data_IF_937348759459
#
_entry.id   IF_937348759459
#
_cell.length_a   1.000
_cell.length_b   1.000
_cell.length_c   1.000
_cell.angle_alpha   90.00
_cell.angle_beta   90.00
_cell.angle_gamma   90.00
#
_symmetry.space_group_name_H-M   'P 1'
#
loop_
_entity.id
_entity.type
_entity.pdbx_description
1 polymer ?
#
# COMPACT_ATOMS: atom_id res chain seq x y z
N UNK A 1 -15.07 -22.98 -18.68
CA UNK A 1 -15.67 -23.42 -20.06
C UNK A 1 -15.07 -24.96 -19.37
N UNK A 2 -15.40 -26.44 -19.84
CA UNK A 2 -15.08 -27.91 -19.33
C UNK A 2 -13.87 -27.71 -20.47
N UNK A 3 -12.93 -27.87 -19.86
CA UNK A 3 -11.53 -28.25 -20.96
C UNK A 3 -11.50 -29.50 -21.78
N UNK A 4 -12.14 -30.74 -21.43
CA UNK A 4 -12.39 -31.73 -22.07
C UNK A 4 -13.21 -31.83 -23.55
N UNK A 5 -13.76 -30.48 -23.81
CA UNK A 5 -14.50 -30.32 -25.00
C UNK A 5 -14.45 -29.82 -25.95
N UNK A 6 -14.14 -30.19 -27.47
CA UNK A 6 -13.40 -29.25 -29.11
C UNK A 6 -13.94 -27.73 -28.85
N UNK A 7 -14.67 -27.05 -28.25
CA UNK A 7 -14.36 -25.79 -28.02
C UNK A 7 -13.95 -24.79 -26.82
N UNK A 8 -14.15 -26.04 -25.63
CA UNK A 8 -13.49 -25.46 -24.75
C UNK A 8 -11.46 -25.37 -25.06
N UNK A 9 -11.16 -26.66 -25.49
CA UNK A 9 -9.65 -26.80 -25.88
C UNK A 9 -9.33 -25.86 -26.94
N UNK A 10 -10.19 -25.62 -28.01
CA UNK A 10 -10.01 -24.08 -28.82
C UNK A 10 -9.72 -22.89 -28.09
N UNK A 11 -10.41 -22.47 -27.13
CA UNK A 11 -10.63 -21.38 -26.53
C UNK A 11 -8.82 -21.21 -25.68
N UNK A 12 -8.42 -22.09 -25.11
CA UNK A 12 -7.17 -21.98 -24.48
C UNK A 12 -6.38 -22.14 -25.08
N UNK A 13 -6.39 -22.83 -26.79
CA UNK A 13 -5.37 -23.13 -27.34
C UNK A 13 -4.55 -21.50 -28.12
N UNK A 14 -6.00 -20.73 -28.46
CA UNK A 14 -6.39 -19.93 -28.93
C UNK A 14 -6.19 -18.29 -28.01
N UNK A 15 -6.14 -18.57 -26.59
CA UNK A 15 -5.86 -17.95 -25.65
C UNK A 15 -4.23 -18.10 -25.31
N UNK A 16 -3.68 -19.22 -25.28
CA UNK A 16 -2.09 -18.86 -25.54
C UNK A 16 -1.76 -18.78 -26.58
N UNK A 17 -2.41 -18.93 -27.98
CA UNK A 17 -1.81 -18.29 -29.05
C UNK A 17 -1.48 -17.15 -29.20
N UNK A 18 -2.47 -16.47 -29.09
CA UNK A 18 -2.50 -15.01 -29.04
C UNK A 18 -2.95 -14.19 -30.43
N UNK A 19 -2.92 -15.22 -31.42
CA UNK A 19 -2.77 -14.97 -33.49
C UNK A 19 -4.00 -16.01 -33.58
N UNK A 20 -4.98 -15.45 -34.98
CA UNK A 20 -5.59 -16.52 -35.18
C UNK A 20 -4.63 -17.78 -35.68
N UNK A 21 -5.72 -18.98 -35.71
CA UNK A 21 -5.27 -20.30 -36.03
C UNK A 21 -5.61 -20.88 -36.75
N UNK A 22 -5.68 -21.82 -37.81
CA UNK A 22 -6.38 -23.11 -38.75
C UNK A 22 -6.99 -24.14 -37.50
N UNK A 23 -8.23 -24.45 -37.54
CA UNK A 23 -8.55 -25.64 -36.97
C UNK A 23 -7.88 -26.93 -36.91
N UNK A 24 -7.53 -27.06 -37.90
CA UNK A 24 -6.59 -28.36 -38.19
C UNK A 24 -5.21 -28.51 -36.76
N UNK A 25 -4.76 -27.21 -36.69
CA UNK A 25 -3.05 -27.02 -36.43
C UNK A 25 -4.09 -26.55 -34.56
N UNK A 26 -4.72 -26.24 -34.57
CA UNK A 26 -5.88 -26.23 -33.01
C UNK A 26 -6.16 -27.81 -32.67
N UNK A 27 -6.92 -28.38 -33.58
CA UNK A 27 -6.85 -30.20 -33.46
C UNK A 27 -5.45 -30.25 -33.27
N UNK A 28 -4.03 -30.38 -33.68
CA UNK A 28 -3.07 -31.48 -33.42
C UNK A 28 -2.44 -30.42 -32.14
N UNK A 29 -2.97 -29.88 -32.02
CA UNK A 29 -2.14 -29.43 -30.59
C UNK A 29 -3.38 -29.66 -29.69
N UNK A 30 -4.18 -29.56 -29.61
CA UNK A 30 -5.11 -30.27 -28.31
C UNK A 30 -4.87 -32.11 -28.11
N UNK A 31 -4.60 -32.22 -29.33
CA UNK A 31 -4.61 -34.11 -29.76
C UNK A 31 -2.75 -34.16 -28.77
N UNK A 32 -2.02 -33.45 -29.31
CA UNK A 32 -0.37 -33.92 -28.55
C UNK A 32 -0.46 -33.20 -27.16
N UNK A 33 -1.30 -32.39 -26.23
CA UNK A 33 -1.10 -32.11 -25.02
C UNK A 33 -2.16 -33.11 -24.63
N UNK A 34 -3.01 -34.04 -25.12
CA UNK A 34 -3.66 -34.78 -24.81
C UNK A 34 -5.30 -34.17 -24.10
N UNK A 35 -5.04 -32.63 -24.10
CA UNK A 35 -6.15 -32.15 -23.69
C UNK A 35 -7.84 -32.52 -24.41
N UNK A 36 -7.55 -32.54 -25.81
CA UNK A 36 -8.35 -33.71 -26.22
C UNK A 36 -8.53 -35.42 -26.95
N UNK A 37 -9.55 -36.10 -26.17
CA UNK A 37 -9.87 -37.34 -26.09
C UNK A 37 -10.68 -37.65 -27.09
N UNK A 38 -10.55 -38.10 -27.92
CA UNK A 38 -11.47 -38.57 -29.15
C UNK A 38 -11.98 -39.84 -29.49
N UNK A 39 -12.99 -40.68 -30.18
CA UNK A 39 -13.32 -42.04 -30.35
C UNK A 39 -13.48 -41.78 -31.76
N UNK A 40 -13.54 -40.46 -32.26
CA UNK A 40 -14.08 -40.52 -33.42
C UNK A 40 -13.03 -40.85 -34.44
N UNK A 41 -13.09 -40.74 -35.88
CA UNK A 41 -12.34 -40.78 -37.66
C UNK A 41 -11.87 -39.58 -37.49
N UNK A 42 -12.27 -38.78 -37.52
CA UNK A 42 -12.41 -37.26 -38.18
C UNK A 42 -12.06 -35.91 -37.30
N UNK A 43 -10.89 -35.91 -36.08
CA UNK A 43 -11.40 -34.79 -35.20
C UNK A 43 -11.16 -33.14 -36.18
N UNK A 44 -10.68 -33.34 -36.68
CA UNK A 44 -9.72 -31.98 -37.55
C UNK A 44 -11.42 -31.09 -38.14
N UNK A 45 -11.96 -31.89 -38.87
CA UNK A 45 -13.27 -31.90 -39.38
C UNK A 45 -14.13 -31.32 -37.99
N UNK A 46 -14.29 -32.22 -37.19
CA UNK A 46 -15.20 -32.10 -36.08
C UNK A 46 -14.96 -30.57 -35.18
N UNK A 47 -13.81 -30.50 -35.51
CA UNK A 47 -13.19 -28.99 -34.37
C UNK A 47 -13.15 -28.07 -35.67
N UNK A 48 -13.53 -27.81 -36.68
CA UNK A 48 -13.98 -26.66 -37.54
C UNK A 48 -15.44 -26.53 -37.63
N UNK A 49 -16.13 -27.64 -37.92
CA UNK A 49 -17.38 -28.47 -37.58
C UNK A 49 -18.17 -27.46 -36.35
N UNK A 50 -17.48 -27.53 -35.13
CA UNK A 50 -17.65 -27.24 -34.20
C UNK A 50 -17.76 -25.65 -33.61
N UNK A 51 -16.76 -25.21 -34.00
CA UNK A 51 -16.49 -23.29 -34.41
C UNK A 51 -16.69 -23.11 -35.16
N UNK A 52 -17.29 -23.44 -36.62
CA UNK A 52 -18.22 -22.60 -37.08
C UNK A 52 -19.45 -22.15 -37.00
N UNK A 53 -20.41 -23.36 -36.56
CA UNK A 53 -21.31 -23.76 -35.84
C UNK A 53 -21.48 -22.19 -34.65
N UNK A 54 -20.71 -22.55 -33.96
CA UNK A 54 -20.65 -21.53 -32.59
C UNK A 54 -21.04 -19.98 -32.89
N UNK A 55 -19.66 -20.02 -34.04
CA UNK A 55 -19.65 -18.74 -34.70
C UNK A 55 -20.91 -18.23 -35.24
N UNK A 56 -21.96 -18.89 -36.52
CA UNK A 56 -22.91 -18.75 -37.00
C UNK A 56 -24.10 -18.72 -36.37
N UNK A 57 -24.21 -19.49 -35.41
CA UNK A 57 -25.11 -19.66 -34.43
C UNK A 57 -25.56 -18.26 -33.08
N UNK A 58 -24.02 -17.33 -32.55
CA UNK A 58 -23.97 -16.89 -31.89
C UNK A 58 -23.62 -15.40 -31.78
N UNK A 59 -22.62 -15.43 -33.38
CA UNK A 59 -22.34 -14.14 -34.18
C UNK A 59 -21.87 -13.13 -32.99
N UNK A 60 -21.82 -12.03 -32.92
CA UNK A 60 -20.93 -11.11 -32.08
C UNK A 60 -20.68 -11.85 -30.59
N UNK A 61 -21.50 -12.73 -29.85
CA UNK A 61 -21.44 -13.23 -28.68
C UNK A 61 -21.14 -14.65 -28.52
N UNK A 62 -20.31 -14.91 -29.56
CA UNK A 62 -19.53 -16.32 -30.10
C UNK A 62 -18.22 -15.84 -29.19
N UNK A 63 -17.31 -16.59 -28.67
CA UNK A 63 -16.24 -16.56 -28.27
C UNK A 63 -14.68 -16.41 -28.99
N UNK A 64 -15.02 -17.28 -30.26
CA UNK A 64 -14.66 -16.86 -31.73
C UNK A 64 -15.10 -16.26 -32.21
N UNK A 65 -13.97 -15.76 -33.31
CA UNK A 65 -14.21 -14.96 -34.64
C UNK A 65 -13.81 -15.77 -35.93
N UNK A 66 -14.26 -15.85 -37.28
CA UNK A 66 -13.76 -16.73 -38.26
C UNK A 66 -13.08 -15.46 -38.87
N UNK A 67 -11.72 -15.89 -39.08
CA UNK A 67 -10.65 -14.77 -39.87
C UNK A 67 -10.36 -14.80 -41.13
N UNK A 68 -10.55 -16.46 -41.61
CA UNK A 68 -10.40 -16.62 -42.96
C UNK A 68 -10.89 -17.98 -43.17
N UNK A 69 -10.65 -19.15 -44.52
CA UNK A 69 -10.93 -20.53 -44.44
C UNK A 69 -10.57 -21.46 -43.21
N UNK A 70 -11.44 -22.06 -42.64
CA UNK A 70 -11.03 -22.45 -41.47
C UNK A 70 -9.45 -21.90 -40.21
N UNK A 71 -9.90 -20.53 -40.52
CA UNK A 71 -9.02 -20.04 -39.19
C UNK A 71 -9.96 -19.16 -38.47
N UNK A 72 -9.47 -19.49 -36.99
CA UNK A 72 -10.76 -18.77 -36.06
C UNK A 72 -9.37 -17.90 -34.99
N UNK A 73 -9.91 -17.12 -34.47
CA UNK A 73 -9.49 -16.10 -33.46
C UNK A 73 -10.14 -16.14 -32.18
N UNK A 74 -9.74 -15.92 -30.84
CA UNK A 74 -10.50 -15.33 -29.96
C UNK A 74 -11.61 -14.20 -30.33
N UNK A 75 -12.78 -13.65 -30.38
CA UNK A 75 -13.66 -12.89 -30.33
C UNK A 75 -13.18 -12.11 -29.31
N UNK A 76 -12.42 -10.74 -29.32
CA UNK A 76 -12.18 -9.98 -28.30
C UNK A 76 -12.88 -9.03 -27.52
N UNK A 77 -14.00 -8.77 -27.96
CA UNK A 77 -15.27 -8.34 -26.84
C UNK A 77 -15.62 -9.36 -26.10
N UNK A 78 -15.41 -11.21 -26.08
CA UNK A 78 -16.33 -11.85 -25.00
C UNK A 78 -14.98 -12.78 -24.70
N UNK A 79 -13.48 -12.54 -25.28
CA UNK A 79 -12.18 -12.81 -23.93
C UNK A 79 -13.05 -12.44 -23.12
N UNK A 80 -13.08 -13.03 -21.85
CA UNK A 80 -12.76 -12.23 -20.33
C UNK A 80 -11.62 -11.77 -20.40
N UNK A 81 -11.29 -10.55 -21.27
CA UNK A 81 -10.31 -9.90 -19.87
C UNK A 81 -10.52 -10.02 -18.53
N UNK A 82 -9.23 -10.90 -18.13
CA UNK A 82 -8.81 -10.30 -17.19
C UNK A 82 -8.43 -9.30 -17.26
N UNK A 83 -9.28 -7.94 -17.16
CA UNK A 83 -8.64 -6.72 -17.33
C UNK A 83 -7.89 -6.87 -15.96
N UNK A 84 -6.66 -6.75 -15.70
CA UNK A 84 -6.06 -6.24 -14.99
C UNK A 84 -7.00 -5.17 -14.15
N UNK A 85 -7.12 -5.05 -12.74
CA UNK A 85 -7.73 -4.21 -12.03
C UNK A 85 -7.63 -3.09 -12.81
N UNK A 86 -8.50 -2.90 -13.96
CA UNK A 86 -7.63 -1.03 -14.11
C UNK A 86 -8.63 -0.30 -13.08
N UNK A 87 -7.29 0.41 -12.54
CA UNK A 87 -8.17 1.69 -11.54
C UNK A 87 -9.02 2.30 -12.42
N UNK A 88 -10.25 2.14 -12.83
CA UNK A 88 -11.14 3.29 -12.65
C UNK A 88 -11.04 4.15 -11.25
N UNK A 89 -10.18 4.97 -11.53
CA UNK A 89 -9.93 5.66 -10.39
C UNK A 89 -10.84 6.66 -10.42
N UNK A 90 -12.72 6.21 -9.79
CA UNK A 90 -13.26 6.64 -9.45
C UNK A 90 -12.69 7.34 -8.30
N UNK A 91 -12.48 8.86 -8.18
CA UNK A 91 -12.19 9.94 -7.20
C UNK A 91 -13.25 9.36 -6.40
N UNK A 92 -13.31 8.51 -5.43
CA UNK A 92 -14.72 8.56 -4.39
C UNK A 92 -13.68 8.94 -3.16
N UNK A 93 -14.05 10.32 -2.72
CA UNK A 93 -13.80 11.26 -1.77
C UNK A 93 -14.19 10.02 -0.47
N UNK A 94 -13.28 9.21 0.17
CA UNK A 94 -13.07 8.61 1.37
C UNK A 94 -13.47 10.01 2.44
N UNK A 95 -14.37 10.32 2.86
CA UNK A 95 -14.41 10.95 4.20
C UNK A 95 -13.73 10.00 5.76
N UNK A 96 -13.23 11.07 6.38
CA UNK A 96 -12.86 10.47 7.74
C UNK A 96 -14.11 10.45 8.43
N UNK A 97 -14.55 9.48 9.45
CA UNK A 97 -15.47 9.57 9.95
C UNK A 97 -14.85 11.17 10.91
N UNK A 98 -15.94 11.73 11.34
CA UNK A 98 -16.53 12.89 12.38
C UNK A 98 -16.73 12.52 13.53
N UNK A 99 -17.09 11.17 13.69
CA UNK A 99 -16.78 10.71 15.56
C UNK A 99 -15.84 9.94 16.22
N UNK A 100 -14.59 10.28 15.59
CA UNK A 100 -13.61 9.50 16.10
C UNK A 100 -13.19 11.05 16.78
N UNK A 101 -13.05 10.05 18.97
CA UNK A 101 -12.42 11.05 20.11
C UNK A 101 -10.66 10.96 19.73
N UNK A 102 -10.37 11.50 20.75
CA UNK A 102 -9.38 11.63 20.71
C UNK A 102 -7.82 10.91 20.90
N UNK A 103 -8.39 9.83 22.03
CA UNK A 103 -7.62 8.75 22.01
C UNK A 103 -7.31 8.11 20.62
N UNK A 104 -8.79 7.72 20.02
CA UNK A 104 -9.02 6.92 18.87
C UNK A 104 -7.87 7.46 17.91
N UNK A 105 -7.75 8.84 17.36
CA UNK A 105 -6.76 9.53 16.74
C UNK A 105 -5.74 9.55 16.95
N UNK A 106 -5.19 9.57 18.31
CA UNK A 106 -3.77 9.20 18.66
C UNK A 106 -3.42 7.96 18.17
N UNK A 107 -4.42 6.84 18.46
CA UNK A 107 -4.47 5.31 18.42
C UNK A 107 -4.00 5.21 17.15
N UNK A 108 -4.64 5.90 16.22
CA UNK A 108 -4.40 5.60 14.81
C UNK A 108 -2.88 6.19 14.04
N UNK A 109 -2.62 7.12 14.65
CA UNK A 109 -1.38 7.62 13.90
C UNK A 109 -0.34 7.17 14.88
N UNK A 110 0.04 6.54 16.23
CA UNK A 110 0.84 5.73 16.86
C UNK A 110 1.19 4.64 16.05
N UNK A 111 -0.49 3.88 15.55
CA UNK A 111 -0.55 2.66 15.29
C UNK A 111 0.56 3.36 13.08
N UNK A 112 0.10 4.15 12.65
CA UNK A 112 1.01 4.66 11.55
C UNK A 112 2.31 4.78 11.63
N UNK A 113 2.71 5.46 12.28
CA UNK A 113 4.12 5.73 12.74
C UNK A 113 5.03 4.52 13.12
N UNK A 114 4.39 3.53 13.81
CA UNK A 114 5.37 1.81 14.25
C UNK A 114 4.80 1.33 13.04
N UNK A 115 3.91 1.46 11.76
CA UNK A 115 3.99 1.15 10.33
C UNK A 115 5.43 1.61 10.04
N UNK A 116 6.01 2.88 9.87
CA UNK A 116 6.33 3.27 9.03
C UNK A 116 8.16 3.08 9.44
N UNK A 117 8.24 3.25 10.62
CA UNK A 117 9.11 2.24 11.45
C UNK A 117 9.61 0.70 10.79
N UNK A 118 8.58 0.02 11.31
CA UNK A 118 8.49 -1.69 11.02
C UNK A 118 9.12 -1.45 9.73
N UNK A 119 8.24 -0.97 8.96
CA UNK A 119 8.64 -0.98 6.95
C UNK A 119 9.62 -0.54 6.55
N UNK A 120 10.33 0.53 7.00
CA UNK A 120 11.52 1.26 6.38
C UNK A 120 12.95 0.75 6.88
N UNK A 121 12.91 0.17 9.03
CA UNK A 121 13.50 0.12 9.76
C UNK A 121 14.17 -1.41 9.05
N UNK A 122 15.33 -1.57 8.85
CA UNK A 122 16.24 -2.61 8.84
C UNK A 122 16.45 -3.52 10.45
N UNK A 123 16.83 -4.33 10.81
CA UNK A 123 16.84 -5.35 12.25
C UNK A 123 16.33 -4.10 13.23
N UNK A 124 14.99 -3.73 12.86
CA UNK A 124 14.68 -3.18 14.32
C UNK A 124 13.36 -3.99 14.47
N UNK A 125 13.01 -3.54 16.05
CA UNK A 125 11.72 -4.17 16.64
C UNK A 125 11.10 -3.16 17.35
N UNK A 126 9.88 -2.93 16.89
CA UNK A 126 8.66 -1.78 17.22
C UNK A 126 7.73 -2.61 17.91
N UNK A 127 7.80 -1.77 19.34
CA UNK A 127 6.83 -2.18 20.23
C UNK A 127 5.59 -1.20 20.85
N UNK A 128 4.30 -1.37 21.41
CA UNK A 128 3.47 -0.97 21.35
C UNK A 128 3.55 -0.98 23.01
N UNK A 129 3.54 -0.49 24.43
CA UNK A 129 3.64 -0.11 25.51
C UNK A 129 1.34 -0.40 25.89
N UNK A 130 1.20 -1.65 26.86
CA UNK A 130 0.04 -1.25 27.41
C UNK A 130 -0.44 -0.50 27.86
N UNK A 131 0.50 0.17 28.93
CA UNK A 131 0.41 1.63 29.79
C UNK A 131 0.95 2.58 29.06
N UNK A 132 0.20 3.90 29.26
CA UNK A 132 0.82 4.96 28.67
C UNK A 132 1.47 6.32 29.83
N UNK A 133 1.51 5.47 30.77
CA UNK A 133 1.92 6.70 32.32
C UNK A 133 3.21 7.13 32.41
N UNK A 134 3.88 6.81 31.50
CA UNK A 134 5.36 7.95 30.87
C UNK A 134 4.87 8.92 29.92
N UNK A 135 4.14 8.38 29.10
CA UNK A 135 4.18 9.33 27.70
C UNK A 135 4.93 8.61 26.81
N UNK A 136 5.23 7.19 27.12
CA UNK A 136 5.98 6.58 25.93
C UNK A 136 4.73 5.85 25.07
N UNK A 137 4.53 6.11 23.48
CA UNK A 137 3.30 5.66 22.66
C UNK A 137 4.14 4.20 22.19
N UNK A 138 5.38 4.31 21.80
CA UNK A 138 6.64 3.40 20.79
C UNK A 138 7.93 3.08 21.73
N UNK A 139 8.28 1.97 21.85
CA UNK A 139 9.29 1.26 22.12
C UNK A 139 10.27 0.91 21.15
N UNK A 140 11.22 1.65 20.26
CA UNK A 140 11.84 0.83 19.24
C UNK A 140 13.03 0.42 19.52
N UNK A 141 13.64 -0.69 19.46
CA UNK A 141 14.86 -1.42 19.46
C UNK A 141 15.74 -1.99 18.93
N UNK A 142 16.97 -1.95 18.70
CA UNK A 142 17.31 -2.67 17.99
C UNK A 142 17.55 -4.40 18.20
N UNK A 143 17.64 -4.92 17.07
CA UNK A 143 17.44 -6.46 17.09
C UNK A 143 18.68 -7.06 17.89
N UNK A 144 18.90 -7.82 18.70
CA UNK A 144 20.35 -8.20 18.97
C UNK A 144 21.01 -7.70 19.94
N UNK A 145 20.72 -6.59 20.28
CA UNK A 145 21.37 -5.60 21.20
C UNK A 145 20.25 -4.94 22.21
N UNK A 146 21.00 -4.19 23.74
CA UNK A 146 19.77 -3.60 24.79
C UNK A 146 19.22 -2.00 23.97
N UNK A 147 19.92 -1.66 23.28
CA UNK A 147 19.66 -0.03 22.63
C UNK A 147 18.36 0.30 22.41
N UNK A 148 17.48 0.84 22.69
CA UNK A 148 16.19 1.40 22.75
C UNK A 148 15.96 2.90 22.90
N UNK A 149 15.08 3.38 22.02
CA UNK A 149 14.73 4.41 22.14
C UNK A 149 13.26 4.33 22.33
N UNK A 150 13.21 5.09 23.01
CA UNK A 150 11.55 5.31 23.53
C UNK A 150 10.70 6.36 23.01
N UNK A 151 9.53 6.65 22.07
CA UNK A 151 8.91 7.32 21.33
C UNK A 151 7.89 8.11 21.60
N UNK A 152 7.90 9.17 22.26
CA UNK A 152 6.37 9.84 22.36
C UNK A 152 5.95 10.22 20.60
N UNK A 153 4.57 9.89 20.56
CA UNK A 153 4.03 10.55 19.19
C UNK A 153 2.81 12.29 19.32
N UNK A 154 3.04 12.89 19.04
CA UNK A 154 2.19 13.91 18.91
C UNK A 154 1.48 13.97 17.84
N UNK A 155 0.17 14.32 17.62
CA UNK A 155 -0.51 14.64 15.97
C UNK A 155 -1.88 15.90 16.12
N UNK A 156 -2.01 16.39 15.32
CA UNK A 156 -2.85 16.91 14.76
C UNK A 156 -3.40 16.52 13.11
N UNK A 157 -5.22 16.12 13.73
CA UNK A 157 -5.77 16.01 12.74
C UNK A 157 -6.10 17.19 11.71
N UNK A 158 -6.15 17.76 10.31
CA UNK A 158 -6.06 18.69 9.55
C UNK A 158 -6.17 18.11 8.32
N UNK A 159 -6.97 19.05 7.80
CA UNK A 159 -6.72 19.30 6.04
C UNK A 159 -6.91 20.30 5.79
N UNK A 160 -6.31 21.42 6.91
CA UNK A 160 -6.02 22.58 6.98
C UNK A 160 -4.68 22.90 7.04
N UNK A 161 -3.47 22.81 5.93
CA UNK A 161 -2.38 22.60 5.90
C UNK A 161 -1.89 24.23 5.90
N UNK A 162 -2.87 25.29 6.06
CA UNK A 162 -2.13 26.89 6.34
C UNK A 162 -1.77 27.21 7.34
N UNK A 163 -2.80 26.95 8.63
CA UNK A 163 -2.03 26.68 10.12
C UNK A 163 -0.93 26.31 10.42
N UNK A 164 0.11 26.92 11.43
CA UNK A 164 0.79 25.62 12.21
C UNK A 164 0.24 24.20 12.84
N UNK A 165 1.45 23.74 12.82
CA UNK A 165 1.58 22.72 13.51
C UNK A 165 1.71 23.37 14.96
N UNK A 166 0.81 22.83 16.33
CA UNK A 166 1.33 23.25 17.59
C UNK A 166 1.07 21.93 18.47
N UNK A 167 2.34 21.63 19.31
CA UNK A 167 1.72 20.69 20.45
C UNK A 167 2.30 20.47 21.27
N UNK A 168 1.81 20.09 22.70
CA UNK A 168 2.91 20.16 24.06
C UNK A 168 2.86 18.85 24.61
N UNK A 169 4.43 18.92 25.43
CA UNK A 169 4.66 17.83 26.24
C UNK A 169 4.99 18.04 27.54
N UNK A 170 4.55 17.03 28.56
CA UNK A 170 4.49 17.61 30.09
C UNK A 170 6.25 17.24 30.17
N UNK A 171 6.82 18.86 30.77
CA UNK A 171 8.25 18.31 30.98
C UNK A 171 8.59 17.14 31.84
N UNK A 172 8.61 16.93 32.56
CA UNK A 172 8.59 15.59 33.75
C UNK A 172 8.40 14.36 32.65
N UNK A 173 7.88 14.23 31.68
CA UNK A 173 7.69 12.80 30.60
C UNK A 173 8.87 13.59 29.46
N UNK A 174 10.20 14.89 29.59
CA UNK A 174 10.78 14.72 28.67
C UNK A 174 11.87 14.46 29.04
N UNK A 175 12.62 13.21 29.49
CA UNK A 175 13.82 12.69 30.03
C UNK A 175 14.90 13.30 29.04
N UNK A 176 16.31 14.10 29.51
CA UNK A 176 16.63 14.29 28.93
C UNK A 176 17.61 13.30 28.49
N UNK A 177 17.90 12.23 27.24
CA UNK A 177 18.89 10.96 27.06
C UNK A 177 18.43 11.04 25.77
N UNK A 178 19.34 10.45 24.87
CA UNK A 178 19.36 10.16 23.65
C UNK A 178 18.38 9.01 23.81
N UNK A 179 18.11 8.02 24.28
CA UNK A 179 16.72 6.72 24.88
C UNK A 179 15.83 7.53 24.16
N UNK A 180 15.40 8.93 24.66
CA UNK A 180 13.76 9.51 24.33
C UNK A 180 14.21 10.47 23.01
N UNK A 181 12.69 10.11 22.06
CA UNK A 181 12.67 10.67 21.13
C UNK A 181 10.95 11.33 20.49
N UNK A 182 10.60 12.46 20.17
CA UNK A 182 9.30 12.77 19.96
C UNK A 182 9.29 12.78 18.46
N UNK A 183 8.22 12.57 17.68
CA UNK A 183 7.12 12.55 16.86
C UNK A 183 6.57 13.40 16.77
N UNK A 184 6.55 14.58 15.73
CA UNK A 184 5.75 15.28 15.87
C UNK A 184 4.93 14.92 14.55
N UNK A 185 3.58 14.85 14.09
CA UNK A 185 3.07 14.54 12.85
C UNK A 185 2.05 15.45 12.21
N UNK A 186 1.47 15.34 10.89
CA UNK A 186 0.33 15.79 10.63
C UNK A 186 -0.81 14.42 9.98
N UNK A 187 -1.42 14.69 10.36
CA UNK A 187 -2.49 13.48 9.73
C UNK A 187 -3.42 14.10 8.87
N UNK A 188 -3.56 14.11 7.62
CA UNK A 188 -3.86 14.59 6.39
C UNK A 188 -5.73 14.17 6.23
N UNK A 189 -6.36 14.58 6.46
CA UNK A 189 -7.70 14.16 6.47
C UNK A 189 -8.04 14.06 5.00
N UNK A 190 -7.79 14.87 4.10
CA UNK A 190 -8.18 14.62 3.00
C UNK A 190 -7.10 13.10 2.09
N UNK A 191 -6.32 12.88 2.62
CA UNK A 191 -5.72 11.26 2.28
C UNK A 191 -5.84 10.14 3.23
N UNK A 192 -6.12 10.73 4.22
CA UNK A 192 -6.56 9.30 5.33
C UNK A 192 -5.49 8.95 5.83
N UNK A 193 -4.16 9.75 5.92
CA UNK A 193 -2.97 9.31 6.48
C UNK A 193 -2.15 10.25 6.81
N UNK A 194 -0.73 9.96 7.68
CA UNK A 194 0.19 10.78 8.01
C UNK A 194 0.70 11.54 7.06
N UNK A 195 0.85 12.88 6.89
CA UNK A 195 1.68 13.90 6.03
C UNK A 195 3.19 13.08 5.74
N UNK A 196 2.82 13.59 4.50
CA UNK A 196 4.65 12.91 3.84
C UNK A 196 5.90 13.61 4.54
N UNK A 197 5.52 15.02 5.29
CA UNK A 197 6.61 15.49 6.07
C UNK A 197 5.86 15.79 7.37
N UNK A 198 6.80 14.83 8.56
CA UNK A 198 7.52 15.01 9.92
C UNK A 198 8.13 15.43 10.51
N UNK A 199 8.20 15.57 11.61
CA UNK A 199 9.48 15.79 12.62
C UNK A 199 9.60 14.56 13.56
N UNK A 200 11.13 14.43 13.57
CA UNK A 200 11.56 13.54 14.68
C UNK A 200 13.04 14.07 15.17
N UNK A 201 12.36 14.46 16.79
CA UNK A 201 13.03 15.38 17.42
C UNK A 201 14.39 14.51 18.34
N UNK A 202 15.15 14.58 18.81
CA UNK A 202 15.74 13.69 19.84
C UNK A 202 15.52 14.45 21.24
N UNK A 203 15.09 13.80 21.98
CA UNK A 203 14.68 14.73 23.16
C UNK A 203 15.77 15.95 24.09
N UNK A 204 17.05 15.43 23.79
CA UNK A 204 18.15 16.75 24.81
C UNK A 204 17.51 17.98 23.67
N UNK A 205 17.84 17.85 22.23
CA UNK A 205 17.68 18.91 21.47
C UNK A 205 16.12 18.97 21.52
N UNK A 206 14.66 18.37 21.62
CA UNK A 206 13.65 18.96 21.91
C UNK A 206 13.66 20.17 23.25
N UNK A 207 14.25 19.44 24.72
CA UNK A 207 14.38 20.25 25.45
C UNK A 207 15.04 21.47 25.68
N UNK A 208 15.91 21.50 25.01
CA UNK A 208 16.83 22.64 25.26
C UNK A 208 16.12 23.70 24.00
N UNK A 209 15.31 23.30 22.86
CA UNK A 209 14.96 24.49 21.89
C UNK A 209 13.35 24.61 22.23
N UNK A 210 12.65 23.80 22.79
CA UNK A 210 11.01 24.52 23.78
C UNK A 210 11.00 25.26 24.33
N UNK A 211 10.01 26.02 24.44
CA UNK A 211 9.67 26.80 25.02
C UNK A 211 8.77 26.13 26.32
N UNK A 212 9.13 26.45 27.45
CA UNK A 212 8.90 25.99 28.94
C UNK A 212 7.44 27.26 29.12
N UNK A 213 5.90 27.10 29.29
CA UNK A 213 5.38 27.76 29.47
C UNK A 213 5.55 27.49 31.32
N UNK A 214 3.99 28.32 31.79
CA UNK A 214 3.53 28.28 33.39
C UNK A 214 3.44 26.91 33.92
N UNK A 215 2.91 26.02 32.95
CA UNK A 215 2.24 24.56 33.76
C UNK A 215 3.29 23.22 33.42
N UNK A 216 4.67 23.62 33.36
CA UNK A 216 5.37 22.81 33.24
C UNK A 216 5.47 22.27 31.77
N UNK A 217 4.87 22.98 30.71
CA UNK A 217 4.44 22.27 29.19
C UNK A 217 5.57 22.89 27.92
N UNK A 218 6.68 22.18 27.41
CA UNK A 218 7.17 21.93 26.62
C UNK A 218 6.33 22.47 25.35
N UNK A 219 6.48 23.42 24.39
CA UNK A 219 5.83 23.81 23.51
C UNK A 219 6.42 23.49 22.42
N UNK A 220 5.77 22.94 20.98
CA UNK A 220 6.63 22.76 19.99
C UNK A 220 5.76 23.19 19.39
N UNK A 221 5.98 24.27 18.14
CA UNK A 221 5.43 25.26 17.05
C UNK A 221 6.46 25.00 15.70
N UNK A 222 5.44 24.47 14.69
CA UNK A 222 6.62 24.64 13.98
C UNK A 222 5.73 24.65 12.30
N UNK A 223 6.05 25.45 11.31
CA UNK A 223 5.11 25.63 10.13
C UNK A 223 5.26 24.51 9.25
N UNK A 224 4.32 23.92 7.89
CA UNK A 224 3.83 23.39 7.63
C UNK A 224 4.62 23.19 6.39
N UNK A 225 5.82 23.59 6.09
CA UNK A 225 6.70 23.29 4.96
C UNK A 225 7.98 24.20 5.14
N UNK A 226 9.07 23.49 4.48
CA UNK A 226 10.34 23.37 4.88
C UNK A 226 10.80 24.91 3.83
N UNK A 227 10.17 25.95 4.81
CA UNK A 227 10.75 27.44 4.09
C UNK A 227 12.14 27.73 5.29
N UNK A 228 12.59 27.12 5.79
CA UNK A 228 14.41 27.45 6.35
C UNK A 228 14.26 28.19 7.79
N UNK A 229 12.91 29.19 7.36
CA UNK A 229 12.82 30.13 9.28
C UNK A 229 12.19 29.45 10.46
N UNK A 230 12.05 27.87 10.42
CA UNK A 230 11.76 27.58 11.92
C UNK A 230 12.97 26.60 12.22
N UNK A 231 12.79 26.86 13.49
CA UNK A 231 14.08 26.32 14.48
C UNK A 231 14.22 24.43 13.92
N UNK A 232 12.79 24.32 13.51
CA UNK A 232 12.40 22.87 13.96
C UNK A 232 12.71 21.92 12.21
N UNK A 233 12.95 23.18 11.36
CA UNK A 233 13.10 22.94 10.08
C UNK A 233 14.47 21.57 9.86
N UNK A 234 15.36 21.60 10.79
CA UNK A 234 16.08 20.74 10.90
C UNK A 234 15.71 18.89 11.48
N UNK A 235 14.80 19.37 11.70
CA UNK A 235 14.39 17.93 12.21
C UNK A 235 13.31 17.55 11.57
N UNK A 236 13.00 18.08 10.29
CA UNK A 236 11.92 17.96 9.61
C UNK A 236 12.19 16.49 8.41
N UNK A 237 11.76 15.54 8.02
CA UNK A 237 12.05 14.63 7.50
C UNK A 237 10.99 14.10 6.30
N UNK A 238 11.18 13.43 5.64
CA UNK A 238 10.21 12.58 4.54
C UNK A 238 9.81 11.33 6.02
N UNK A 239 8.38 11.71 5.94
CA UNK A 239 7.61 10.24 6.79
C UNK A 239 8.64 8.67 6.71
N UNK A 240 8.95 8.39 4.93
CA UNK A 240 10.02 7.28 4.58
C UNK A 240 11.36 6.99 5.37
N UNK A 241 11.91 8.31 5.86
CA UNK A 241 13.27 8.20 6.41
C UNK A 241 12.73 8.09 7.85
N UNK A 242 12.21 7.96 8.49
CA UNK A 242 11.50 7.91 9.90
C UNK A 242 12.49 6.96 10.54
N UNK A 243 12.55 5.78 9.70
CA UNK A 243 13.25 4.38 10.14
C UNK A 243 14.74 4.82 10.68
N UNK A 244 15.50 5.36 9.63
CA UNK A 244 16.83 6.01 9.46
C UNK A 244 17.09 7.03 10.28
N UNK A 245 16.32 7.83 10.70
CA UNK A 245 16.35 8.91 11.83
C UNK A 245 16.20 8.29 13.30
N UNK A 246 15.61 6.89 13.42
CA UNK A 246 15.83 6.40 14.88
C UNK A 246 16.98 5.49 15.01
N UNK A 247 17.47 4.84 14.02
CA UNK A 247 18.62 4.09 13.64
C UNK A 247 20.02 4.61 13.66
N UNK A 248 20.08 6.19 13.67
CA UNK A 248 21.12 7.62 13.46
C UNK A 248 20.72 7.64 15.33
N UNK A 249 19.69 7.91 15.60
CA UNK A 249 19.73 8.05 17.38
C UNK A 249 20.40 6.83 18.26
N UNK A 250 19.59 5.68 17.62
CA UNK A 250 20.35 4.74 18.45
C UNK A 250 21.69 4.31 18.31
N UNK A 251 22.58 4.88 17.70
CA UNK A 251 24.06 5.03 17.27
C UNK A 251 24.44 6.07 18.25
N UNK A 252 23.85 6.78 18.87
CA UNK A 252 23.73 8.14 19.52
C UNK A 252 23.75 7.13 21.85
N UNK A 253 23.72 6.04 21.32
CA UNK A 253 23.23 5.32 22.71
C UNK A 253 24.05 4.46 22.90
#
# INVERSE_FOLDING_TARGET
MNTNTFKGVAYEILKEAGVPMHSDDITDIALKRGWLKTAGKTPKATMNAQLVVDVNKRGDQSLFVKTGPSTFALNGTNTEKETPLKEEQEQKEYKISSTLNSPQKGNIVEARVAELITLYGENLSCYRPISDDEGIDLIVKEKGTLKSVYIQVKSNFSGDFSKPFVATVKKHNAVDSFSMGFVFCLFDTSKGDVHDYIWFVPAPDFIKMAHVDRNDLLGFVSGKSKKGNNKWDAFMIDKRDLADRVIEQLKRI
#
